data_IF_184232389014
#
_entry.id   IF_184232389014
#
_cell.length_a   1.000
_cell.length_b   1.000
_cell.length_c   1.000
_cell.angle_alpha   90.00
_cell.angle_beta   90.00
_cell.angle_gamma   90.00
#
_symmetry.space_group_name_H-M   'P 1'
#
loop_
_entity.id
_entity.type
_entity.pdbx_description
1 polymer ?
#
# COMPACT_ATOMS: atom_id res chain seq x y z
N UNK A 1 -57.05 -55.27 30.82
CA UNK A 1 -56.40 -55.50 29.44
C UNK A 1 -56.02 -54.48 29.01
N UNK A 2 -55.18 -53.10 29.35
CA UNK A 2 -55.18 -51.84 28.79
C UNK A 2 -53.68 -51.99 27.67
N UNK A 3 -54.04 -51.81 26.52
CA UNK A 3 -52.93 -51.62 25.59
C UNK A 3 -52.81 -50.29 25.55
N UNK A 4 -51.42 -49.97 26.04
CA UNK A 4 -50.46 -48.90 25.73
C UNK A 4 -49.69 -48.23 24.34
N UNK A 5 -50.60 -47.42 23.45
CA UNK A 5 -50.36 -46.96 21.99
C UNK A 5 -48.69 -46.43 22.39
N UNK A 6 -47.66 -46.89 22.29
CA UNK A 6 -46.21 -46.13 21.98
C UNK A 6 -46.26 -45.34 20.60
N UNK A 7 -46.56 -44.14 20.74
CA UNK A 7 -46.24 -43.22 20.05
C UNK A 7 -45.11 -42.83 19.62
N UNK A 8 -44.19 -43.18 18.03
CA UNK A 8 -42.84 -42.99 17.76
C UNK A 8 -43.01 -42.18 17.15
N UNK A 9 -42.66 -41.02 18.27
CA UNK A 9 -41.99 -39.10 17.38
C UNK A 9 -40.74 -39.43 16.96
N UNK A 10 -40.78 -39.42 15.42
CA UNK A 10 -39.62 -39.51 14.49
C UNK A 10 -39.36 -37.99 14.50
N UNK A 11 -38.50 -37.26 15.22
CA UNK A 11 -37.62 -35.94 15.03
C UNK A 11 -36.74 -36.21 13.80
N UNK A 12 -37.34 -35.86 12.55
CA UNK A 12 -36.61 -35.25 11.31
C UNK A 12 -35.73 -34.13 11.84
N UNK A 13 -34.41 -34.15 11.84
CA UNK A 13 -33.68 -33.45 12.05
C UNK A 13 -33.30 -32.39 10.72
N UNK A 14 -33.70 -31.40 10.49
CA UNK A 14 -33.62 -30.53 9.01
C UNK A 14 -32.39 -30.07 9.69
N UNK A 15 -31.35 -30.75 8.65
CA UNK A 15 -29.72 -30.25 8.13
C UNK A 15 -29.94 -29.32 7.35
N UNK A 16 -30.06 -28.02 7.88
CA UNK A 16 -30.20 -26.64 6.98
C UNK A 16 -28.71 -26.64 6.22
N UNK A 17 -28.39 -26.85 5.00
CA UNK A 17 -26.65 -26.53 4.44
C UNK A 17 -26.61 -24.79 4.35
N UNK A 18 -25.71 -24.68 5.64
CA UNK A 18 -24.95 -23.67 5.27
C UNK A 18 -24.46 -23.07 3.88
N UNK A 19 -25.03 -22.14 3.79
CA UNK A 19 -24.16 -21.61 2.45
C UNK A 19 -23.03 -20.89 2.81
N UNK A 20 -21.98 -22.23 2.67
CA UNK A 20 -20.38 -21.42 2.46
C UNK A 20 -20.14 -20.46 1.38
N UNK A 21 -20.80 -18.56 1.99
CA UNK A 21 -20.08 -17.75 0.57
C UNK A 21 -18.87 -18.08 0.67
N UNK A 22 -18.20 -18.36 -0.19
CA UNK A 22 -16.98 -18.26 -1.05
C UNK A 22 -16.61 -16.85 -0.64
N UNK A 23 -15.43 -16.69 0.52
CA UNK A 23 -14.42 -15.40 0.10
C UNK A 23 -14.42 -14.92 -1.30
N UNK A 24 -14.87 -13.72 -1.48
CA UNK A 24 -14.59 -13.11 -2.79
C UNK A 24 -13.12 -12.57 -2.99
N UNK A 25 -12.23 -12.13 -4.43
CA UNK A 25 -10.89 -11.33 -4.32
C UNK A 25 -11.26 -9.91 -3.80
N UNK A 26 -12.09 -9.61 -4.30
CA UNK A 26 -12.90 -8.25 -3.81
C UNK A 26 -13.12 -7.66 -1.96
N UNK A 27 -13.93 -8.76 -1.70
CA UNK A 27 -14.17 -8.90 -0.45
C UNK A 27 -12.09 -8.60 0.58
N UNK A 28 -12.02 -9.52 -0.29
CA UNK A 28 -10.15 -9.77 0.21
C UNK A 28 -9.53 -8.11 0.61
N UNK A 29 -9.21 -7.90 -0.40
CA UNK A 29 -9.01 -6.66 -0.75
C UNK A 29 -9.37 -5.40 -0.18
N UNK A 30 -10.51 -5.55 0.04
CA UNK A 30 -11.45 -4.28 0.81
C UNK A 30 -11.19 -4.18 2.11
N UNK A 31 -10.89 -5.96 3.00
CA UNK A 31 -10.13 -5.97 4.02
C UNK A 31 -8.76 -5.05 4.53
N UNK A 32 -8.12 -5.74 2.92
CA UNK A 32 -6.49 -4.81 2.78
C UNK A 32 -6.62 -3.47 2.95
N UNK A 33 -7.81 -3.07 2.29
CA UNK A 33 -7.34 -1.21 2.48
C UNK A 33 -8.14 -0.83 4.10
N UNK A 34 -9.11 -1.84 4.66
CA UNK A 34 -9.61 -1.26 5.34
C UNK A 34 -8.19 -1.44 6.89
N UNK A 35 -7.36 -2.31 6.58
CA UNK A 35 -6.31 -2.58 7.60
C UNK A 35 -5.10 -1.52 7.43
N UNK A 36 -5.30 -1.02 6.87
CA UNK A 36 -4.53 0.31 6.35
C UNK A 36 -4.99 1.80 6.75
N UNK A 37 -6.42 1.64 6.43
CA UNK A 37 -6.87 3.14 6.88
C UNK A 37 -6.46 3.75 8.07
N UNK A 38 -6.19 4.95 8.18
CA UNK A 38 -6.14 6.04 9.48
C UNK A 38 -6.52 6.97 9.35
N UNK A 39 -6.89 8.28 9.62
CA UNK A 39 -7.44 9.41 9.18
C UNK A 39 -6.41 10.42 9.15
N UNK A 40 -5.05 10.27 10.35
CA UNK A 40 -3.72 10.47 10.15
C UNK A 40 -2.73 9.47 10.52
N UNK A 41 -1.77 9.84 9.75
CA UNK A 41 -0.30 9.39 10.39
C UNK A 41 0.62 10.52 10.47
N UNK A 42 1.76 9.52 10.87
CA UNK A 42 3.38 10.52 10.88
C UNK A 42 4.29 9.34 11.10
N UNK A 43 5.15 9.05 10.10
CA UNK A 43 6.24 8.06 10.46
C UNK A 43 7.26 8.67 10.16
N UNK A 44 8.66 8.39 11.01
CA UNK A 44 10.11 8.40 10.68
C UNK A 44 10.20 6.72 10.04
N UNK A 45 10.95 7.16 8.76
CA UNK A 45 11.31 5.66 7.80
C UNK A 45 12.74 6.23 7.62
N UNK A 46 13.35 4.92 7.45
CA UNK A 46 14.82 4.64 6.91
C UNK A 46 14.91 3.96 5.55
N UNK A 47 15.11 4.49 4.75
CA UNK A 47 15.08 4.42 3.21
C UNK A 47 16.45 4.05 2.32
N UNK A 48 16.65 2.42 2.20
CA UNK A 48 17.81 1.97 1.54
C UNK A 48 17.77 1.85 0.12
N UNK A 49 18.42 2.43 -0.81
CA UNK A 49 18.97 2.34 -2.07
C UNK A 49 19.88 1.13 -2.30
N UNK A 50 19.46 -0.10 -2.69
CA UNK A 50 20.09 -1.02 -2.45
C UNK A 50 21.04 -1.33 -4.30
N UNK A 51 22.29 -1.32 -4.33
CA UNK A 51 22.51 -1.04 -5.66
C UNK A 51 22.86 -2.71 -5.94
N UNK A 52 23.06 -3.42 -7.45
CA UNK A 52 23.25 -4.95 -7.30
C UNK A 52 24.77 -5.33 -7.27
N UNK A 53 25.20 -4.42 -6.96
CA UNK A 53 26.68 -4.99 -5.89
C UNK A 53 26.68 -5.16 -4.82
N UNK A 54 25.67 -4.30 -4.06
CA UNK A 54 25.26 -5.12 -2.98
C UNK A 54 25.60 -3.28 -1.94
N UNK A 55 25.78 -2.37 -2.45
CA UNK A 55 26.45 -0.97 -1.86
C UNK A 55 24.49 -0.36 -1.59
N UNK A 56 24.73 0.53 -0.72
CA UNK A 56 23.36 0.51 -0.13
C UNK A 56 23.91 2.03 0.56
N UNK A 57 22.83 3.37 -0.06
CA UNK A 57 22.80 4.66 0.23
C UNK A 57 21.55 4.96 0.90
N UNK A 58 21.79 5.12 2.13
CA UNK A 58 20.52 5.24 3.07
C UNK A 58 19.99 6.86 2.93
N UNK A 59 18.58 6.94 3.24
CA UNK A 59 17.82 7.86 3.66
C UNK A 59 17.02 8.08 4.53
N UNK A 60 17.23 9.47 5.15
CA UNK A 60 15.82 9.51 6.23
C UNK A 60 14.75 10.44 5.68
N UNK A 61 13.79 9.83 6.00
CA UNK A 61 12.20 10.75 5.51
C UNK A 61 11.83 10.83 6.64
N UNK A 62 10.53 11.86 6.57
CA UNK A 62 9.18 11.85 7.23
C UNK A 62 8.10 11.55 6.48
N UNK A 63 7.44 10.76 6.95
CA UNK A 63 5.87 11.18 6.01
C UNK A 63 4.98 11.57 6.94
N UNK A 64 3.82 12.53 6.68
CA UNK A 64 2.73 12.71 7.19
C UNK A 64 1.94 12.50 6.21
N UNK A 65 0.20 11.92 6.75
CA UNK A 65 -0.70 11.62 6.04
C UNK A 65 -2.10 12.15 6.57
N UNK A 66 -2.99 12.94 6.05
CA UNK A 66 -4.16 12.95 6.73
C UNK A 66 -5.18 12.62 5.67
N UNK A 67 -6.17 12.33 6.39
CA UNK A 67 -7.72 11.49 5.53
C UNK A 67 -8.38 12.69 5.79
N UNK A 68 -9.34 13.82 5.03
CA UNK A 68 -10.15 14.24 5.33
C UNK A 68 -11.06 14.31 3.91
N UNK A 69 -12.67 14.14 4.10
CA UNK A 69 -13.35 14.04 3.49
C UNK A 69 -13.51 12.86 2.26
N UNK A 70 -12.80 12.10 3.03
CA UNK A 70 -12.44 10.42 2.11
C UNK A 70 -11.55 10.34 0.96
N UNK A 71 -10.85 12.25 0.97
CA UNK A 71 -9.40 12.30 0.29
C UNK A 71 -8.42 12.20 0.82
N UNK A 72 -7.32 11.77 0.47
CA UNK A 72 -5.69 11.28 1.34
C UNK A 72 -4.81 12.33 0.71
N UNK A 73 -4.27 13.00 1.66
CA UNK A 73 -2.99 14.12 1.23
C UNK A 73 -1.99 13.47 1.69
N UNK A 74 -0.88 13.83 1.37
CA UNK A 74 0.52 12.54 1.36
C UNK A 74 1.51 13.66 1.28
N UNK A 75 2.50 14.12 2.63
CA UNK A 75 3.63 15.06 2.51
C UNK A 75 4.87 13.81 3.30
N UNK A 76 6.16 13.96 2.20
CA UNK A 76 7.00 13.32 2.46
C UNK A 76 8.40 14.34 2.46
N UNK A 77 9.06 14.19 3.39
CA UNK A 77 10.11 15.53 3.68
C UNK A 77 11.38 14.40 3.95
N UNK A 78 12.12 14.99 3.03
CA UNK A 78 13.68 14.40 3.42
C UNK A 78 14.25 14.94 4.35
N UNK A 79 14.99 13.94 4.96
CA UNK A 79 15.75 14.68 6.62
C UNK A 79 17.36 14.21 6.44
N UNK A 80 17.68 13.24 5.57
CA UNK A 80 18.96 12.97 5.29
C UNK A 80 19.50 12.21 4.25
N UNK A 81 20.78 12.23 3.18
CA UNK A 81 21.81 12.70 4.02
C UNK A 81 21.30 14.49 2.99
N UNK A 82 22.82 14.72 3.51
CA UNK A 82 22.71 16.52 3.14
C UNK A 82 22.19 16.43 1.52
N UNK A 83 22.89 15.84 0.70
CA UNK A 83 22.37 15.81 -1.04
C UNK A 83 20.88 16.10 -0.77
N UNK A 84 20.21 15.65 -0.78
CA UNK A 84 19.16 15.33 -0.73
C UNK A 84 17.64 15.89 0.28
N UNK A 85 18.57 16.60 1.47
CA UNK A 85 17.94 16.84 2.63
C UNK A 85 16.94 18.09 1.87
N UNK A 86 16.06 18.14 3.07
CA UNK A 86 14.63 19.38 2.72
C UNK A 86 13.73 19.07 1.31
N UNK A 87 14.26 18.11 -0.01
CA UNK A 87 13.13 17.61 -0.72
C UNK A 87 11.89 17.39 0.08
N UNK A 88 11.12 18.07 -0.68
CA UNK A 88 9.47 17.94 0.24
C UNK A 88 8.66 17.39 -1.20
N UNK A 89 8.35 15.88 -0.87
CA UNK A 89 6.81 15.69 -2.30
C UNK A 89 5.68 15.72 -1.78
N UNK A 90 4.60 16.23 -2.10
CA UNK A 90 3.18 16.52 -2.02
C UNK A 90 2.56 15.71 -3.21
N UNK A 91 1.53 14.61 -2.41
CA UNK A 91 0.44 13.78 -3.36
C UNK A 91 -0.62 14.64 -2.38
N UNK A 92 -1.29 14.66 -3.89
CA UNK A 92 -3.33 15.28 -2.94
C UNK A 92 -4.10 14.48 -3.89
N UNK A 93 -4.77 13.34 -3.42
CA UNK A 93 -5.67 12.87 -4.10
C UNK A 93 -6.94 13.71 -4.51
N UNK A 94 -7.54 13.94 -5.72
CA UNK A 94 -9.33 14.26 -5.98
C UNK A 94 -10.09 13.99 -5.96
N UNK A 95 -11.43 14.11 -6.19
CA UNK A 95 -12.73 13.61 -6.01
C UNK A 95 -12.60 12.84 -7.21
N UNK A 96 -12.17 13.14 -8.20
CA UNK A 96 -12.10 12.23 -9.66
C UNK A 96 -11.30 11.00 -9.52
N UNK A 97 -10.90 10.51 -8.98
CA UNK A 97 -9.90 9.56 -8.43
C UNK A 97 -8.39 9.37 -9.05
N UNK A 98 -8.01 10.88 -9.13
CA UNK A 98 -6.93 11.08 -9.87
C UNK A 98 -5.73 11.69 -8.48
N UNK A 99 -4.45 12.41 -8.83
CA UNK A 99 -3.46 12.43 -7.99
C UNK A 99 -2.94 13.77 -8.41
N UNK A 100 -2.85 15.21 -7.75
CA UNK A 100 -2.09 15.80 -7.93
C UNK A 100 -0.57 15.47 -7.45
N UNK A 101 0.70 15.68 -7.99
CA UNK A 101 1.72 15.94 -7.26
C UNK A 101 2.84 16.60 -7.20
N UNK A 102 3.37 17.18 -6.24
CA UNK A 102 4.16 18.32 -6.57
C UNK A 102 6.02 17.79 -5.64
N UNK A 103 6.65 18.14 -6.06
CA UNK A 103 8.21 18.10 -5.83
C UNK A 103 8.86 19.43 -5.64
N UNK A 104 9.12 19.84 -4.15
CA UNK A 104 10.28 20.74 -4.07
C UNK A 104 11.82 19.94 -4.07
N UNK A 105 12.75 20.88 -5.28
CA UNK A 105 14.12 20.63 -4.88
C UNK A 105 14.59 21.52 -4.62
N UNK A 106 15.35 21.19 -3.22
CA UNK A 106 16.12 22.53 -2.51
C UNK A 106 17.45 23.51 -3.49
N UNK A 107 17.74 21.98 -4.32
CA UNK A 107 19.20 23.12 -5.51
C UNK A 107 18.68 24.03 -6.24
N UNK A 108 17.30 23.55 -6.70
CA UNK A 108 16.33 24.54 -7.51
C UNK A 108 16.11 25.78 -6.99
N UNK A 109 15.49 25.80 -5.76
CA UNK A 109 15.01 26.30 -4.78
C UNK A 109 13.43 26.56 -5.83
N UNK A 110 12.87 25.61 -6.22
CA UNK A 110 11.96 25.53 -6.53
C UNK A 110 10.90 24.15 -6.22
N UNK A 111 9.12 24.76 -6.53
CA UNK A 111 8.45 23.34 -6.95
C UNK A 111 8.18 23.51 -8.36
N UNK A 112 8.04 21.93 -8.25
CA UNK A 112 7.96 21.23 -10.03
C UNK A 112 6.37 20.56 -9.53
N UNK A 113 5.47 20.68 -10.37
CA UNK A 113 4.57 19.57 -11.10
C UNK A 113 4.78 18.38 -11.28
N UNK A 114 4.88 17.22 -11.01
CA UNK A 114 5.15 16.20 -11.80
C UNK A 114 3.63 16.22 -12.57
N UNK A 115 3.52 15.95 -13.65
CA UNK A 115 2.86 15.49 -14.98
C UNK A 115 2.22 14.29 -14.97
N UNK A 116 1.67 13.90 -15.44
CA UNK A 116 0.97 12.10 -15.53
C UNK A 116 1.48 11.55 -16.31
N UNK A 117 2.32 11.94 -17.67
CA UNK A 117 2.64 11.08 -18.34
C UNK A 117 4.64 11.17 -17.34
N UNK A 118 4.67 11.62 -16.35
CA UNK A 118 6.36 11.35 -15.98
C UNK A 118 5.39 10.34 -14.31
N UNK A 119 4.47 10.17 -14.23
CA UNK A 119 3.84 8.95 -13.20
C UNK A 119 4.97 7.68 -13.01
N UNK A 120 5.49 6.98 -14.29
CA UNK A 120 6.03 5.71 -14.12
C UNK A 120 7.78 6.46 -13.95
N UNK A 121 8.21 7.41 -13.61
CA UNK A 121 9.21 7.87 -13.87
C UNK A 121 10.00 7.71 -11.88
N UNK A 122 10.95 7.02 -11.98
CA UNK A 122 11.91 6.56 -10.64
C UNK A 122 12.01 7.73 -9.45
N UNK A 123 10.58 7.57 -8.33
CA UNK A 123 10.99 8.62 -7.34
C UNK A 123 12.33 8.45 -6.53
N UNK A 124 12.57 9.44 -6.65
CA UNK A 124 14.33 10.37 -6.33
C UNK A 124 14.95 8.68 -6.22
N UNK A 125 15.20 8.62 -7.47
CA UNK A 125 16.19 7.37 -7.67
C UNK A 125 16.04 5.67 -6.78
N UNK A 126 14.31 5.38 -6.66
CA UNK A 126 14.02 4.55 -6.36
C UNK A 126 13.59 3.88 -7.23
N UNK A 127 13.19 2.44 -6.74
CA UNK A 127 12.13 1.39 -7.33
C UNK A 127 10.89 2.04 -7.15
N UNK A 128 10.44 2.65 -6.73
CA UNK A 128 9.16 3.27 -6.64
C UNK A 128 9.01 4.08 -7.55
N UNK A 129 8.42 4.32 -8.30
CA UNK A 129 7.76 5.31 -9.23
C UNK A 129 6.93 6.47 -8.43
N UNK A 130 6.69 7.63 -9.27
CA UNK A 130 5.54 8.45 -8.62
C UNK A 130 3.99 8.35 -8.71
N UNK A 131 3.41 7.32 -9.42
CA UNK A 131 2.62 6.63 -9.50
C UNK A 131 2.34 5.73 -8.09
N UNK A 132 3.42 4.66 -7.73
CA UNK A 132 3.60 3.41 -6.85
C UNK A 132 3.51 5.09 -5.61
N UNK A 133 3.95 6.35 -5.46
CA UNK A 133 3.96 6.71 -4.69
C UNK A 133 2.64 7.72 -4.02
N UNK A 134 2.05 7.88 -4.96
CA UNK A 134 0.46 8.12 -5.13
C UNK A 134 -0.73 6.97 -4.44
N UNK A 135 -0.14 6.18 -5.19
CA UNK A 135 -0.94 4.53 -4.55
C UNK A 135 -0.87 4.70 -3.35
N UNK A 136 -0.84 5.07 -2.13
CA UNK A 136 -0.78 4.47 -0.80
C UNK A 136 -1.64 3.69 -0.46
N UNK A 137 -2.98 3.45 -0.72
CA UNK A 137 -4.29 3.13 -0.84
C UNK A 137 -4.21 1.99 -1.61
N UNK A 138 -4.85 0.50 -1.74
CA UNK A 138 -5.24 -0.64 -2.30
C UNK A 138 -6.52 -0.10 -2.60
N UNK A 139 -6.84 0.70 -3.47
CA UNK A 139 -8.38 1.21 -3.53
C UNK A 139 -8.90 0.06 -4.21
N UNK A 140 -10.16 -0.70 -4.27
CA UNK A 140 -11.05 -1.45 -4.48
C UNK A 140 -11.21 -1.10 -5.55
N UNK A 141 -12.07 0.17 -5.58
CA UNK A 141 -12.92 0.41 -7.22
C UNK A 141 -11.91 0.60 -8.18
N UNK A 142 -10.35 0.94 -8.14
CA UNK A 142 -9.44 1.00 -9.09
C UNK A 142 -9.05 -0.36 -9.70
N UNK A 143 -9.18 -1.34 -9.29
CA UNK A 143 -9.49 -2.50 -10.38
C UNK A 143 -10.14 -3.74 -10.26
N UNK A 144 -10.38 -4.15 -10.65
CA UNK A 144 -10.69 -5.89 -10.49
C UNK A 144 -10.34 -6.70 -10.20
N UNK A 145 -10.69 -7.59 -8.70
CA UNK A 145 -9.86 -8.39 -8.63
C UNK A 145 -10.47 -9.58 -8.07
N UNK A 146 -9.43 -10.84 -8.29
CA UNK A 146 -10.00 -12.19 -8.83
C UNK A 146 -9.57 -13.50 -7.35
N UNK A 147 -9.75 -13.63 -6.68
CA UNK A 147 -9.05 -15.03 -5.67
C UNK A 147 -8.84 -15.55 -6.92
N UNK A 148 -7.24 -15.99 -7.14
CA UNK A 148 -6.83 -17.17 -7.99
C UNK A 148 -6.28 -18.48 -7.07
N UNK A 149 -5.99 -18.29 -5.81
CA UNK A 149 -5.54 -19.43 -5.06
C UNK A 149 -5.25 -19.36 -3.59
N UNK A 150 -5.32 -20.30 -3.04
CA UNK A 150 -4.30 -19.99 -1.65
C UNK A 150 -2.98 -20.53 -1.80
N UNK A 151 -2.05 -19.99 -0.76
CA UNK A 151 -0.52 -20.13 -0.85
C UNK A 151 0.07 -19.94 0.24
N UNK A 152 0.97 -21.06 0.79
CA UNK A 152 1.87 -20.52 1.96
C UNK A 152 3.58 -20.02 1.30
N UNK A 153 3.14 -18.64 1.76
CA UNK A 153 4.49 -17.74 1.80
C UNK A 153 5.26 -17.63 3.25
N UNK A 154 6.67 -17.41 3.39
CA UNK A 154 7.29 -17.23 4.44
C UNK A 154 6.49 -18.03 5.67
N UNK A 155 5.36 -18.77 5.84
CA UNK A 155 4.98 -20.03 6.95
C UNK A 155 4.27 -19.13 6.89
N UNK A 156 3.52 -18.27 6.24
CA UNK A 156 1.70 -17.75 6.23
C UNK A 156 1.29 -17.77 5.54
N UNK A 157 -0.12 -18.51 5.83
CA UNK A 157 -1.39 -18.78 4.68
C UNK A 157 -1.49 -17.47 4.16
N UNK A 158 -1.54 -17.41 2.64
CA UNK A 158 -1.74 -16.21 1.74
C UNK A 158 -3.07 -16.63 1.12
N UNK A 159 -4.05 -15.61 0.41
CA UNK A 159 -5.09 -15.63 -0.13
C UNK A 159 -3.82 -14.87 -1.84
N UNK A 160 -4.33 -15.71 -2.66
CA UNK A 160 -3.31 -15.05 -3.77
C UNK A 160 -4.35 -14.42 -5.11
N UNK A 161 -4.26 -12.85 -4.68
CA UNK A 161 -5.30 -12.21 -5.56
C UNK A 161 -4.62 -11.90 -7.25
N UNK A 162 -5.56 -12.06 -8.24
CA UNK A 162 -5.14 -11.17 -9.47
C UNK A 162 -5.86 -9.91 -9.60
N UNK A 163 -5.27 -8.80 -9.48
CA UNK A 163 -5.81 -7.16 -9.65
C UNK A 163 -4.99 -6.96 -11.20
N UNK A 164 -6.61 -6.58 -12.06
CA UNK A 164 -6.11 -6.19 -13.47
C UNK A 164 -6.71 -4.82 -13.21
N UNK A 165 -6.42 -3.10 -13.53
CA UNK A 165 -6.37 -1.98 -13.27
C UNK A 165 -7.71 -2.06 -14.24
N UNK A 166 -8.60 -1.03 -14.08
CA UNK A 166 -10.03 -0.82 -14.93
C UNK A 166 -9.65 0.78 -15.16
N UNK A 167 -8.71 1.40 -14.70
CA UNK A 167 -8.05 2.83 -15.42
C UNK A 167 -6.81 2.43 -15.68
N UNK A 168 -6.59 3.92 -16.37
CA UNK A 168 -4.58 3.80 -16.72
C UNK A 168 -4.18 3.89 -15.87
N UNK A 169 -3.33 2.33 -15.79
CA UNK A 169 -1.90 2.40 -15.01
C UNK A 169 -0.39 2.28 -15.58
N UNK A 170 0.36 2.07 -14.86
CA UNK A 170 1.71 1.68 -15.42
C UNK A 170 2.12 0.22 -15.21
N UNK A 171 1.01 -0.47 -14.56
CA UNK A 171 1.13 -2.09 -15.39
C UNK A 171 0.22 -2.39 -15.42
N UNK A 172 0.54 -3.69 -15.78
CA UNK A 172 -0.79 -4.63 -16.60
C UNK A 172 -1.88 -5.25 -15.71
N UNK A 173 -1.30 -5.75 -14.66
CA UNK A 173 -1.64 -6.63 -13.78
C UNK A 173 -0.81 -6.38 -12.05
N UNK A 174 -1.16 -6.53 -11.39
CA UNK A 174 -0.70 -6.68 -9.89
C UNK A 174 -1.26 -8.73 -9.87
N UNK A 175 -0.11 -9.10 -9.09
CA UNK A 175 -0.40 -10.27 -8.47
C UNK A 175 -0.59 -10.20 -6.91
N UNK A 176 -1.10 -10.50 -5.47
CA UNK A 176 -0.69 -9.79 -4.60
C UNK A 176 -0.78 -11.12 -3.39
N UNK A 177 0.15 -11.32 -2.68
CA UNK A 177 -0.01 -12.39 -1.85
C UNK A 177 -0.42 -11.50 -0.63
N UNK A 178 -1.53 -12.04 0.07
CA UNK A 178 -2.67 -11.33 1.59
C UNK A 178 -2.18 -12.18 2.57
N UNK A 179 -1.86 -11.87 3.81
CA UNK A 179 -1.74 -12.60 4.90
C UNK A 179 -3.34 -12.91 5.12
N UNK A 180 -3.94 -14.13 5.46
CA UNK A 180 -5.03 -14.65 6.09
C UNK A 180 -5.54 -14.15 7.01
N UNK A 181 -4.48 -13.47 8.37
CA UNK A 181 -4.21 -13.51 9.65
C UNK A 181 -4.47 -12.13 9.95
N UNK A 182 -3.77 -11.13 8.94
CA UNK A 182 -3.35 -9.60 8.84
C UNK A 182 -4.35 -8.86 7.95
N UNK A 183 -4.33 -9.71 7.12
CA UNK A 183 -4.60 -8.65 5.95
C UNK A 183 -3.87 -7.75 5.19
N UNK A 184 -2.29 -7.80 5.80
CA UNK A 184 -1.73 -7.39 4.99
C UNK A 184 -0.69 -7.78 4.15
N UNK A 185 -0.32 -7.50 2.75
CA UNK A 185 0.50 -7.85 1.42
C UNK A 185 1.70 -8.76 2.00
N UNK A 186 1.77 -9.80 2.05
CA UNK A 186 3.60 -10.43 2.25
C UNK A 186 4.15 -10.11 0.98
N UNK A 187 3.53 -10.21 -0.37
CA UNK A 187 4.51 -10.18 -1.60
C UNK A 187 3.62 -9.55 -2.81
N UNK A 188 3.91 -8.76 -3.72
CA UNK A 188 3.27 -8.21 -4.71
C UNK A 188 3.97 -8.18 -5.55
N UNK A 189 3.29 -9.08 -7.02
CA UNK A 189 4.09 -8.79 -8.72
C UNK A 189 3.63 -8.01 -9.44
N UNK A 190 4.03 -6.78 -9.65
CA UNK A 190 3.65 -5.92 -10.45
C UNK A 190 4.68 -6.84 -12.13
N UNK A 191 3.08 -6.54 -13.17
CA UNK A 191 3.16 -6.96 -14.40
C UNK A 191 3.73 -5.89 -15.42
N UNK A 192 4.11 -6.03 -16.53
CA UNK A 192 4.31 -5.28 -17.54
C UNK A 192 2.67 -5.45 -18.49
N UNK A 193 2.41 -4.27 -19.18
CA UNK A 193 1.41 -4.55 -19.90
C UNK A 193 1.39 -5.64 -20.77
N UNK A 194 2.09 -6.74 -21.26
CA UNK A 194 2.01 -8.15 -21.88
C UNK A 194 1.30 -9.27 -20.88
N UNK A 195 1.15 -8.75 -19.26
CA UNK A 195 0.49 -9.43 -18.62
C UNK A 195 1.19 -10.41 -18.24
N UNK A 196 2.59 -10.89 -18.79
CA UNK A 196 3.29 -12.36 -18.45
C UNK A 196 4.83 -12.10 -17.91
N UNK A 197 5.73 -10.13 -17.89
CA UNK A 197 6.84 -10.27 -17.26
C UNK A 197 5.97 -9.79 -16.59
N UNK A 198 6.79 -10.12 -15.26
CA UNK A 198 7.35 -9.19 -13.71
C UNK A 198 8.22 -8.44 -13.93
N UNK A 199 7.79 -7.26 -13.72
CA UNK A 199 8.75 -5.89 -14.15
C UNK A 199 8.97 -5.81 -12.64
N UNK A 200 8.77 -5.86 -11.75
CA UNK A 200 8.64 -5.33 -10.30
C UNK A 200 8.33 -6.39 -8.79
N UNK A 201 8.71 -6.45 -8.31
CA UNK A 201 8.13 -7.80 -7.23
C UNK A 201 8.52 -6.90 -5.64
N UNK A 202 7.61 -5.99 -5.00
CA UNK A 202 7.66 -6.33 -3.68
C UNK A 202 7.45 -7.20 -2.85
N UNK A 203 8.04 -7.43 -1.29
CA UNK A 203 8.52 -8.61 -0.39
C UNK A 203 7.84 -7.41 0.86
N UNK A 204 7.58 -8.00 1.88
CA UNK A 204 6.96 -7.74 3.28
C UNK A 204 8.15 -8.54 4.21
N UNK A 205 9.54 -7.66 4.13
CA UNK A 205 10.10 -8.16 5.05
C UNK A 205 10.39 -9.03 6.75
N UNK A 206 9.10 -8.23 6.78
CA UNK A 206 8.85 -7.49 8.29
C UNK A 206 7.36 -7.21 8.72
N UNK A 207 6.81 -7.45 9.63
CA UNK A 207 5.27 -7.28 10.10
C UNK A 207 5.87 -7.43 11.24
N UNK A 208 4.83 -5.97 12.23
CA UNK A 208 4.72 -5.76 13.51
C UNK A 208 3.33 -5.28 13.73
N UNK A 209 3.18 -5.72 14.73
CA UNK A 209 2.21 -5.36 15.83
C UNK A 209 2.52 -3.55 16.73
N UNK A 210 1.92 -2.61 16.41
CA UNK A 210 2.46 -1.65 17.02
C UNK A 210 1.00 -0.40 17.25
N UNK A 211 0.95 0.50 17.62
CA UNK A 211 0.06 1.37 18.20
C UNK A 211 -1.61 1.26 17.88
N UNK A 212 -1.67 -0.19 18.27
CA UNK A 212 -3.29 -0.63 18.57
C UNK A 212 -3.04 -1.62 17.11
N UNK A 213 -2.23 -1.99 15.99
CA UNK A 213 -2.23 -2.17 14.55
C UNK A 213 -1.71 -3.20 13.90
N UNK A 214 -1.65 -3.82 13.05
CA UNK A 214 -0.74 -4.53 11.67
C UNK A 214 -0.72 -3.88 11.07
N UNK A 215 0.73 -3.67 10.49
CA UNK A 215 1.37 -3.19 9.84
C UNK A 215 2.68 -3.72 9.22
N UNK A 216 3.19 -3.52 8.14
CA UNK A 216 4.47 -3.88 7.14
C UNK A 216 5.45 -3.08 7.47
N UNK A 217 5.97 -3.46 9.01
CA UNK A 217 6.90 -2.90 9.10
C UNK A 217 8.27 -2.48 8.59
N UNK A 218 9.23 -3.44 7.54
CA UNK A 218 9.80 -3.20 6.15
C UNK A 218 8.86 -4.10 5.40
N UNK A 219 9.65 -3.18 4.12
CA UNK A 219 9.21 -3.75 2.66
C UNK A 219 10.73 -3.66 1.78
N UNK A 220 10.32 -4.26 0.91
CA UNK A 220 11.99 -4.47 -0.38
C UNK A 220 11.26 -4.70 -1.69
N UNK A 221 11.41 -3.45 -2.34
CA UNK A 221 10.75 -3.33 -3.48
C UNK A 221 12.21 -3.62 -4.69
N UNK A 222 12.15 -4.43 -5.59
CA UNK A 222 12.93 -4.97 -6.57
C UNK A 222 12.77 -4.81 -8.30
N UNK A 223 13.09 -3.86 -8.25
CA UNK A 223 13.51 -4.38 -10.06
C UNK A 223 13.98 -5.34 -10.65
N UNK A 224 13.37 -5.92 -11.35
CA UNK A 224 13.96 -7.42 -11.99
C UNK A 224 14.94 -7.60 -12.79
N UNK A 225 14.92 -6.18 -13.82
CA UNK A 225 16.01 -5.93 -14.71
C UNK A 225 16.73 -5.53 -14.65
N UNK A 226 17.54 -4.74 -13.39
CA UNK A 226 18.73 -4.46 -13.23
C UNK A 226 19.29 -4.81 -11.33
N UNK A 227 17.90 -5.65 -11.11
CA UNK A 227 18.43 -6.14 -10.03
C UNK A 227 18.83 -5.13 -8.71
N UNK A 228 18.23 -3.87 -8.98
CA UNK A 228 18.22 -2.80 -8.03
C UNK A 228 17.21 -3.03 -7.12
N UNK A 229 17.14 -2.60 -5.33
CA UNK A 229 15.78 -2.60 -4.90
C UNK A 229 16.23 -1.57 -3.83
N UNK A 230 14.43 -0.78 -3.42
CA UNK A 230 14.74 -0.08 -2.62
C UNK A 230 13.79 -0.86 -1.38
N UNK A 231 14.92 -0.76 0.15
CA UNK A 231 14.01 -1.09 0.94
C UNK A 231 13.06 0.49 1.99
N UNK A 232 12.34 -0.21 2.42
CA UNK A 232 11.50 0.70 3.44
C UNK A 232 11.63 0.20 4.59
N UNK A 233 11.99 0.96 6.01
CA UNK A 233 11.53 0.63 6.67
C UNK A 233 11.09 1.78 7.95
N UNK A 234 9.96 1.26 8.78
CA UNK A 234 9.04 2.01 9.17
C UNK A 234 9.55 1.90 10.49
N UNK A 235 10.74 2.87 11.28
CA UNK A 235 11.49 3.18 12.21
C UNK A 235 10.73 3.73 13.55
N UNK A 236 9.10 4.79 12.99
CA UNK A 236 8.52 5.12 13.97
C UNK A 236 7.12 5.22 13.38
N UNK A 237 6.22 4.73 13.86
CA UNK A 237 4.83 5.49 13.06
C UNK A 237 3.67 5.70 14.58
N UNK A 238 3.22 6.31 13.70
CA UNK A 238 1.72 7.25 14.93
C UNK A 238 0.29 7.71 14.34
N UNK A 239 -0.73 7.13 14.88
CA UNK A 239 -1.46 7.13 13.79
C UNK A 239 -2.94 8.23 14.52
N UNK A 240 -4.08 8.36 14.01
CA UNK A 240 -4.95 8.97 14.54
C UNK A 240 -4.65 10.23 15.20
N UNK A 241 -3.53 11.13 14.90
CA UNK A 241 -2.76 12.30 16.01
C UNK A 241 -3.31 13.62 15.38
N UNK A 242 -3.78 14.70 16.10
CA UNK A 242 -4.24 15.91 15.34
C UNK A 242 -3.00 16.86 14.49
N UNK A 243 -3.90 16.66 12.96
CA UNK A 243 -2.39 16.88 12.06
C UNK A 243 -2.77 18.74 11.53
N UNK A 244 -1.89 19.21 11.17
CA UNK A 244 -2.69 20.68 10.52
C UNK A 244 -2.19 20.19 9.07
N UNK A 245 -3.97 20.79 8.23
CA UNK A 245 -3.79 20.59 6.91
C UNK A 245 -3.19 21.44 6.09
N UNK A 246 -2.23 22.61 6.83
CA UNK A 246 -1.55 23.39 6.27
C UNK A 246 0.12 22.63 5.51
N UNK A 247 0.08 21.67 6.82
CA UNK A 247 1.53 20.67 5.87
C UNK A 247 1.42 20.45 4.26
N UNK A 248 0.03 20.15 3.91
CA UNK A 248 -0.36 19.68 2.84
C UNK A 248 -0.47 20.63 1.27
N UNK A 249 0.54 21.26 1.71
CA UNK A 249 0.11 22.52 0.55
C UNK A 249 1.54 23.02 -0.40
N UNK A 250 0.98 23.62 -1.34
CA UNK A 250 2.37 23.85 -1.94
C UNK A 250 3.50 25.21 -1.48
N UNK A 251 2.69 26.11 -0.79
CA UNK A 251 3.00 26.92 0.34
C UNK A 251 4.06 26.51 0.91
N UNK A 252 3.42 25.49 1.50
CA UNK A 252 4.55 24.52 2.57
C UNK A 252 5.64 23.32 2.32
N UNK A 253 5.63 23.49 0.73
CA UNK A 253 6.73 22.47 -0.52
C UNK A 253 7.35 23.55 -0.39
N UNK A 254 7.21 25.10 -1.08
CA UNK A 254 8.51 26.14 -0.65
C UNK A 254 9.15 26.75 0.91
N UNK A 255 8.25 26.89 1.41
CA UNK A 255 8.97 27.69 2.70
C UNK A 255 9.27 26.59 3.69
N UNK A 256 8.94 25.00 3.97
CA UNK A 256 9.25 23.86 4.89
C UNK A 256 8.35 24.64 6.04
N UNK A 257 7.38 25.48 6.16
CA UNK A 257 6.40 26.42 7.44
C UNK A 257 4.92 26.54 7.11
N UNK A 258 4.49 26.08 8.03
CA UNK A 258 2.61 25.95 8.22
C UNK A 258 2.40 27.33 8.65
N UNK A 259 1.72 28.19 7.46
CA UNK A 259 1.33 29.34 7.34
C UNK A 259 0.44 29.67 8.13
#
# INVERSE_FOLDING_TARGET
>A
MKRIKQFLMIIALFILPALVFATTGAEIMQRVQDTQKADSSAMDIRLGLIESNGEVRERRIQTLTLTENGLTNTITVFLSPASVKNTRFLTRQRSDGTDDQWIYLPALSRVKRIAASEGSGSFMGSDFSYSDMASTTYDTDEANHTLMREETVNNRNAYVIESIPITASDYGKTVIWVDKETYLPLKVDFYEKDLSTVLKRLITDEIAFTEGRWITKSITMTTLATNHSTRIEIVQAKYNIPMNSGYFTTSFLETGRVL
#
